data_IF_437800476840
#
_entry.id   IF_437800476840
#
_cell.length_a   1.000
_cell.length_b   1.000
_cell.length_c   1.000
_cell.angle_alpha   90.00
_cell.angle_beta   90.00
_cell.angle_gamma   90.00
#
_symmetry.space_group_name_H-M   'P 1'
#
loop_
_entity.id
_entity.type
_entity.pdbx_description
1 polymer ?
#
# COMPACT_ATOMS: atom_id res chain seq x y z
N UNK A 1 29.36 -36.48 13.34
CA UNK A 1 28.03 -36.67 13.82
C UNK A 1 27.55 -35.77 15.03
N UNK A 2 27.80 -36.03 16.13
CA UNK A 2 27.10 -35.19 17.02
C UNK A 2 27.43 -33.68 16.71
N UNK A 3 28.73 -33.07 15.76
CA UNK A 3 28.85 -31.87 15.67
C UNK A 3 27.88 -31.51 14.70
N UNK A 4 27.64 -31.87 13.62
CA UNK A 4 27.01 -31.91 12.90
C UNK A 4 24.87 -31.21 13.30
N UNK A 5 24.99 -32.36 14.03
CA UNK A 5 23.51 -32.59 14.60
C UNK A 5 23.34 -31.12 15.96
N UNK A 6 24.22 -30.97 16.21
CA UNK A 6 23.90 -29.79 17.46
C UNK A 6 23.68 -28.26 16.41
N UNK A 7 24.31 -28.30 15.34
CA UNK A 7 24.03 -27.29 14.29
C UNK A 7 22.74 -27.21 13.73
N UNK A 8 22.77 -28.67 13.06
CA UNK A 8 21.18 -28.56 12.83
C UNK A 8 20.07 -28.30 13.62
N UNK A 9 20.38 -28.59 14.77
CA UNK A 9 19.26 -28.66 16.42
C UNK A 9 19.49 -26.94 16.25
N UNK A 10 20.71 -25.82 15.95
CA UNK A 10 20.38 -24.50 15.97
C UNK A 10 19.47 -24.00 15.30
N UNK A 11 19.96 -24.51 14.30
CA UNK A 11 19.40 -23.84 12.76
C UNK A 11 17.87 -24.10 12.49
N UNK A 12 17.33 -25.60 13.38
CA UNK A 12 16.26 -25.73 13.58
C UNK A 12 15.52 -24.92 14.59
N UNK A 13 16.13 -24.72 15.38
CA UNK A 13 15.58 -23.57 16.60
C UNK A 13 15.75 -22.35 16.37
N UNK A 14 16.56 -21.85 15.44
CA UNK A 14 16.76 -20.58 15.08
C UNK A 14 15.40 -20.19 13.94
N UNK A 15 15.02 -21.33 13.14
CA UNK A 15 14.30 -21.14 12.17
C UNK A 15 12.74 -21.09 13.35
N UNK A 16 12.97 -22.19 14.10
CA UNK A 16 11.04 -21.85 14.88
C UNK A 16 10.90 -20.24 15.23
N UNK A 17 12.42 -19.90 16.04
CA UNK A 17 12.18 -18.44 16.75
C UNK A 17 11.82 -17.48 15.72
N UNK A 18 11.95 -17.50 14.14
CA UNK A 18 11.90 -16.48 13.06
C UNK A 18 10.29 -17.18 12.79
N UNK A 19 10.19 -17.75 12.77
CA UNK A 19 8.63 -18.29 12.24
C UNK A 19 7.48 -18.10 13.90
N UNK A 20 7.63 -17.98 14.51
CA UNK A 20 6.96 -17.29 16.14
C UNK A 20 7.17 -15.98 15.85
N UNK A 21 8.17 -15.49 15.63
CA UNK A 21 8.54 -14.05 15.85
C UNK A 21 7.60 -13.42 14.33
N UNK A 22 7.33 -13.95 13.49
CA UNK A 22 6.66 -13.20 12.20
C UNK A 22 4.73 -13.73 12.55
N UNK A 23 4.78 -15.19 13.28
CA UNK A 23 3.52 -15.57 13.69
C UNK A 23 2.69 -14.08 14.86
N UNK A 24 3.95 -13.98 15.51
CA UNK A 24 3.41 -13.39 16.90
C UNK A 24 2.61 -12.08 16.41
N UNK A 25 2.67 -10.91 15.42
CA UNK A 25 1.86 -9.92 15.06
C UNK A 25 0.15 -10.94 14.46
N UNK A 26 0.10 -11.60 13.59
CA UNK A 26 -1.09 -12.39 13.22
C UNK A 26 -1.55 -12.68 14.44
N UNK A 27 -1.34 -13.04 15.25
CA UNK A 27 -1.85 -13.68 16.95
C UNK A 27 -2.45 -12.63 17.17
N UNK A 28 -1.84 -11.34 17.63
CA UNK A 28 -2.42 -10.43 18.41
C UNK A 28 -3.78 -10.18 17.24
N UNK A 29 -3.55 -9.54 16.10
CA UNK A 29 -5.03 -9.42 15.35
C UNK A 29 -5.67 -10.49 15.37
N UNK A 30 -5.42 -11.47 15.45
CA UNK A 30 -6.97 -12.29 15.74
C UNK A 30 -7.53 -12.51 17.12
N UNK A 31 -6.49 -12.27 17.92
CA UNK A 31 -7.03 -12.19 19.37
C UNK A 31 -7.24 -10.98 19.91
N UNK A 32 -7.14 -9.55 19.44
CA UNK A 32 -7.39 -8.20 20.19
C UNK A 32 -7.37 -7.59 19.73
N UNK A 33 -7.68 -7.45 18.44
CA UNK A 33 -8.32 -6.31 17.43
C UNK A 33 -9.68 -6.88 16.95
N UNK A 34 -10.59 -7.04 17.63
CA UNK A 34 -11.53 -7.97 17.03
C UNK A 34 -13.41 -6.72 17.39
N UNK A 35 -13.86 -6.17 16.78
CA UNK A 35 -15.19 -5.59 16.31
C UNK A 35 -16.02 -6.38 16.78
N UNK A 36 -17.33 -5.38 17.26
CA UNK A 36 -18.31 -5.81 16.96
C UNK A 36 -19.30 -5.16 15.84
N UNK A 37 -20.10 -6.50 15.17
CA UNK A 37 -20.72 -6.46 13.60
C UNK A 37 -21.59 -5.25 14.13
N UNK A 38 -22.19 -4.45 13.54
CA UNK A 38 -23.03 -3.45 12.98
C UNK A 38 -24.11 -4.02 12.05
N UNK A 39 -25.58 -3.64 12.48
CA UNK A 39 -26.17 -4.14 11.26
C UNK A 39 -26.29 -2.88 10.47
N UNK A 40 -25.91 -3.92 9.27
CA UNK A 40 -26.00 -3.29 7.67
C UNK A 40 -27.47 -3.10 7.33
N UNK A 41 -28.06 -1.50 7.50
CA UNK A 41 -29.26 -1.41 6.53
C UNK A 41 -29.55 -0.88 5.64
N UNK A 42 -28.14 -0.39 4.78
CA UNK A 42 -27.89 0.04 3.55
C UNK A 42 -28.36 -0.63 2.34
N UNK A 43 -28.90 -0.79 1.46
CA UNK A 43 -30.18 -1.46 0.21
C UNK A 43 -28.97 -0.99 -0.81
N UNK A 44 -28.29 -2.39 -2.31
CA UNK A 44 -27.82 -1.56 -2.83
C UNK A 44 -28.74 -1.19 -4.17
N UNK A 45 -28.32 0.10 -4.11
CA UNK A 45 -28.67 0.55 -6.12
C UNK A 45 -28.40 -0.04 -7.29
N UNK A 46 -26.82 -0.07 -7.32
CA UNK A 46 -26.34 -0.86 -8.02
C UNK A 46 -26.06 -2.20 -8.29
N UNK A 47 -25.91 -2.85 -9.13
CA UNK A 47 -26.20 -4.46 -9.60
C UNK A 47 -24.64 -5.47 -9.39
N UNK A 48 -23.65 -4.19 -9.88
CA UNK A 48 -22.41 -4.96 -9.38
C UNK A 48 -21.91 -4.36 -7.85
N UNK A 49 -21.90 -5.21 -6.94
CA UNK A 49 -21.72 -4.95 -5.73
C UNK A 49 -20.44 -5.68 -5.21
N UNK A 50 -20.02 -5.12 -4.05
CA UNK A 50 -18.83 -5.83 -3.63
C UNK A 50 -19.12 -5.27 -1.82
N UNK A 51 -18.13 -6.52 -1.33
CA UNK A 51 -17.75 -6.27 0.47
C UNK A 51 -17.51 -5.00 0.64
N UNK A 52 -18.22 -4.49 2.03
CA UNK A 52 -18.21 -3.27 2.46
C UNK A 52 -16.55 -2.75 3.12
N UNK A 53 -16.99 -4.28 3.74
CA UNK A 53 -15.16 -4.31 5.10
C UNK A 53 -14.16 -4.69 4.21
N UNK A 54 -14.31 -4.68 2.95
CA UNK A 54 -13.19 -4.63 1.47
C UNK A 54 -12.45 -3.45 1.85
N UNK A 55 -13.36 -2.00 1.94
CA UNK A 55 -12.07 -0.74 1.89
C UNK A 55 -11.11 -0.65 3.15
N UNK A 56 -11.42 -1.73 3.94
CA UNK A 56 -10.75 -1.21 5.35
C UNK A 56 -9.50 -2.96 5.06
N UNK A 57 -10.00 -3.72 4.04
CA UNK A 57 -9.00 -5.06 3.65
C UNK A 57 -7.84 -4.14 2.42
N UNK A 58 -8.49 -3.51 2.18
CA UNK A 58 -7.85 -2.93 1.14
C UNK A 58 -6.67 -2.38 1.19
N UNK A 59 -6.65 -1.00 2.09
CA UNK A 59 -5.70 -0.35 2.71
C UNK A 59 -4.55 -1.18 3.34
N UNK A 60 -4.56 -2.50 4.03
CA UNK A 60 -3.05 -3.01 4.44
C UNK A 60 -2.30 -3.73 3.59
N UNK A 61 -2.86 -3.59 1.85
CA UNK A 61 -1.96 -3.49 0.00
C UNK A 61 -1.42 -2.35 0.22
N UNK A 62 -2.15 -1.30 0.31
CA UNK A 62 -1.69 0.07 0.38
C UNK A 62 -0.30 0.64 1.34
N UNK A 63 -0.68 0.22 2.40
CA UNK A 63 0.11 0.41 3.44
C UNK A 63 1.99 0.34 2.71
N UNK A 64 2.03 -0.83 2.08
CA UNK A 64 3.50 -1.53 1.75
C UNK A 64 3.93 -0.05 0.41
N UNK A 65 2.64 0.35 -0.21
CA UNK A 65 3.14 1.20 -1.04
C UNK A 65 3.34 2.41 -1.53
N UNK A 66 2.63 2.85 0.37
CA UNK A 66 3.32 4.29 1.22
C UNK A 66 4.51 3.76 1.66
N UNK A 67 4.94 2.79 2.15
CA UNK A 67 5.74 2.59 2.49
C UNK A 67 7.55 2.64 1.73
N UNK A 68 6.78 2.05 0.47
CA UNK A 68 8.26 1.58 -0.56
C UNK A 68 8.50 3.62 -0.80
N UNK A 69 7.33 4.12 -0.58
CA UNK A 69 7.42 5.58 -1.36
C UNK A 69 7.89 6.52 -0.19
N UNK A 70 7.90 6.08 1.28
CA UNK A 70 8.47 6.83 2.15
C UNK A 70 9.85 6.03 2.30
N UNK A 71 10.69 5.05 1.74
CA UNK A 71 11.49 4.22 1.45
C UNK A 71 12.19 5.36 0.68
N UNK A 72 11.35 5.56 -1.03
CA UNK A 72 12.17 6.40 -1.85
C UNK A 72 12.77 7.56 -1.41
N UNK A 73 11.81 8.37 -0.59
CA UNK A 73 11.82 9.71 -0.32
C UNK A 73 12.98 9.92 0.69
N UNK A 74 13.17 8.91 1.58
CA UNK A 74 14.68 8.63 2.33
C UNK A 74 15.71 8.45 1.89
N UNK A 75 15.68 7.58 0.89
CA UNK A 75 16.92 7.45 -0.12
C UNK A 75 16.95 8.37 -1.08
N UNK A 76 16.46 8.89 -1.50
CA UNK A 76 16.60 10.35 -2.04
C UNK A 76 17.56 11.30 -1.59
N UNK A 77 17.83 11.22 -0.07
CA UNK A 77 18.05 12.36 0.49
C UNK A 77 19.45 12.03 1.61
N UNK A 78 18.94 10.77 2.16
CA UNK A 78 19.82 10.38 3.12
C UNK A 78 19.85 8.79 2.95
N UNK A 79 20.83 8.23 3.80
CA UNK A 79 20.99 6.73 3.34
C UNK A 79 20.17 5.55 3.58
N UNK A 80 20.28 5.02 3.01
CA UNK A 80 19.20 3.80 3.76
C UNK A 80 18.70 3.15 5.00
N UNK A 81 19.86 3.39 5.88
CA UNK A 81 19.93 3.40 7.19
C UNK A 81 19.21 3.73 7.68
N UNK A 82 18.74 4.98 7.22
CA UNK A 82 18.05 6.59 8.10
C UNK A 82 16.41 6.02 7.83
N UNK A 83 15.99 4.91 6.74
CA UNK A 83 15.12 4.86 7.24
C UNK A 83 14.46 3.95 8.54
N UNK A 84 13.63 4.00 9.11
CA UNK A 84 12.63 3.37 10.14
C UNK A 84 12.32 1.80 9.52
N UNK A 85 13.01 0.91 9.10
CA UNK A 85 12.34 -0.02 9.13
C UNK A 85 11.75 -0.80 9.91
N UNK A 86 12.07 -1.21 11.12
CA UNK A 86 11.23 -1.29 12.29
C UNK A 86 10.16 -0.51 12.79
N UNK A 87 9.79 0.83 12.33
CA UNK A 87 8.82 1.98 12.36
C UNK A 87 8.10 1.17 11.30
N UNK A 88 8.58 1.05 10.42
CA UNK A 88 7.75 0.70 8.77
C UNK A 88 6.96 -0.93 9.27
N UNK A 89 7.45 -1.72 9.75
CA UNK A 89 7.22 -2.69 9.84
C UNK A 89 5.90 -2.70 11.22
N UNK A 90 6.41 -2.12 12.43
CA UNK A 90 5.50 -1.40 13.29
C UNK A 90 4.22 -1.11 12.74
N UNK A 91 4.19 -0.06 12.08
CA UNK A 91 3.06 0.81 11.15
C UNK A 91 1.88 -0.42 10.52
N UNK A 92 2.41 -0.85 9.94
CA UNK A 92 1.45 -2.28 9.14
C UNK A 92 0.62 -2.67 9.98
N UNK A 93 1.20 -3.50 10.76
CA UNK A 93 0.39 -4.38 12.14
C UNK A 93 0.06 -3.24 13.30
N UNK A 94 0.71 -2.06 13.38
CA UNK A 94 -0.35 -0.95 14.01
C UNK A 94 -1.79 -0.77 13.66
N UNK A 95 -1.66 -0.42 12.08
CA UNK A 95 -2.74 0.18 11.29
C UNK A 95 -3.35 -0.89 11.08
N UNK A 96 -3.00 -2.31 10.89
CA UNK A 96 -4.50 -3.50 10.46
C UNK A 96 -5.23 -3.99 12.03
N UNK A 97 -4.68 -3.50 12.93
CA UNK A 97 -5.96 -3.24 14.54
C UNK A 97 -7.06 -2.51 14.46
N UNK A 98 -7.27 -1.81 13.86
CA UNK A 98 -8.03 -1.05 14.07
C UNK A 98 -9.38 -1.13 12.83
N UNK A 99 -8.01 -1.43 11.51
CA UNK A 99 -8.51 -1.64 10.44
C UNK A 99 -9.34 -3.08 10.64
N UNK A 100 -9.29 -4.33 11.18
CA UNK A 100 -9.57 -5.27 11.76
C UNK A 100 -11.07 -5.14 12.90
N UNK A 101 -11.17 -4.46 13.20
CA UNK A 101 -12.35 -3.70 14.49
C UNK A 101 -13.32 -2.85 13.12
N UNK A 102 -12.85 -2.46 12.35
CA UNK A 102 -14.08 -1.42 11.38
C UNK A 102 -14.40 -2.42 10.65
N UNK A 103 -13.44 -3.30 9.92
CA UNK A 103 -14.45 -4.62 9.10
C UNK A 103 -15.00 -5.35 9.64
N UNK A 104 -14.44 -5.56 11.17
CA UNK A 104 -15.49 -6.99 12.21
C UNK A 104 -17.34 -6.15 12.03
N UNK A 105 -17.36 -4.60 12.40
CA UNK A 105 -18.37 -3.43 11.98
C UNK A 105 -18.88 -3.86 10.88
N UNK A 106 -18.54 -4.26 9.27
CA UNK A 106 -19.28 -4.26 8.45
C UNK A 106 -19.20 -5.72 7.75
N UNK A 107 -19.06 -7.06 8.45
CA UNK A 107 -19.42 -8.16 8.01
C UNK A 107 -18.52 -8.96 7.72
N UNK A 108 -16.55 -8.39 8.14
CA UNK A 108 -15.72 -9.11 8.85
C UNK A 108 -14.54 -9.13 7.57
N UNK A 109 -13.60 -9.93 8.03
CA UNK A 109 -12.63 -10.45 6.60
C UNK A 109 -13.16 -11.77 6.38
N UNK A 110 -13.41 -11.78 5.31
CA UNK A 110 -13.21 -13.51 4.69
C UNK A 110 -12.04 -13.78 4.82
N UNK A 111 -11.78 -15.19 4.49
CA UNK A 111 -10.69 -16.11 5.26
C UNK A 111 -9.73 -15.74 3.82
N UNK A 112 -10.47 -15.75 2.63
CA UNK A 112 -9.28 -15.19 1.85
C UNK A 112 -8.56 -14.03 2.07
N UNK A 113 -9.69 -13.08 2.67
CA UNK A 113 -8.78 -11.38 2.69
C UNK A 113 -7.74 -11.81 4.03
N UNK A 114 -8.12 -12.34 5.03
CA UNK A 114 -6.98 -12.98 5.84
C UNK A 114 -5.95 -13.09 5.26
N UNK A 115 -5.88 -14.40 4.61
CA UNK A 115 -4.88 -15.03 3.73
C UNK A 115 -3.43 -13.98 3.30
N UNK A 116 -4.76 -13.61 2.45
CA UNK A 116 -3.81 -12.02 1.52
C UNK A 116 -3.01 -11.55 2.11
N UNK A 117 -4.01 -10.55 3.00
CA UNK A 117 -3.43 -9.62 4.03
C UNK A 117 -2.43 -10.13 5.03
N UNK A 118 -2.14 -11.28 5.88
CA UNK A 118 -1.21 -12.06 6.29
C UNK A 118 -0.05 -12.37 5.64
N UNK A 119 -0.44 -12.66 4.55
CA UNK A 119 0.73 -13.09 3.70
C UNK A 119 1.73 -11.96 3.27
N UNK A 120 1.23 -10.88 2.69
CA UNK A 120 1.96 -9.63 3.16
C UNK A 120 2.30 -8.98 3.92
N UNK A 121 1.74 -8.94 4.87
CA UNK A 121 2.32 -8.47 6.54
C UNK A 121 3.35 -9.41 6.76
N UNK A 122 3.33 -10.69 6.53
CA UNK A 122 4.48 -11.27 6.34
C UNK A 122 6.06 -11.42 5.97
N UNK A 123 5.37 -11.10 4.52
CA UNK A 123 6.45 -11.05 3.64
C UNK A 123 7.06 -9.98 3.63
N UNK A 124 6.41 -8.58 3.93
CA UNK A 124 6.97 -7.72 3.90
C UNK A 124 7.80 -7.11 5.07
N UNK A 125 7.26 -7.76 6.34
CA UNK A 125 8.07 -8.09 7.52
C UNK A 125 8.99 -8.51 7.57
N UNK A 126 9.36 -9.67 6.86
CA UNK A 126 10.44 -10.13 5.93
C UNK A 126 11.47 -9.69 5.36
N UNK A 127 10.94 -9.18 4.19
CA UNK A 127 11.77 -7.99 3.53
C UNK A 127 12.23 -7.10 4.30
N UNK A 128 11.52 -6.37 4.85
CA UNK A 128 12.14 -5.20 5.78
C UNK A 128 13.25 -5.59 6.81
N UNK A 129 13.14 -6.70 7.20
CA UNK A 129 13.82 -7.21 8.38
C UNK A 129 15.22 -7.59 7.52
N UNK A 130 14.97 -8.47 6.56
CA UNK A 130 16.77 -8.44 5.46
C UNK A 130 17.07 -7.35 5.09
N UNK A 131 16.58 -6.42 4.53
CA UNK A 131 17.02 -5.20 4.50
C UNK A 131 17.34 -4.37 5.64
N UNK A 132 17.09 -4.25 6.81
CA UNK A 132 17.49 -3.72 8.19
C UNK A 132 18.82 -4.49 8.30
N UNK A 133 18.98 -5.63 8.69
CA UNK A 133 19.84 -6.19 8.62
C UNK A 133 21.16 -5.86 8.03
N UNK A 134 20.89 -5.86 6.84
CA UNK A 134 21.65 -5.59 5.84
C UNK A 134 22.43 -4.06 5.85
N UNK A 135 21.83 -3.14 5.78
CA UNK A 135 21.46 -1.87 5.49
C UNK A 135 22.35 -1.31 6.94
N UNK A 136 21.93 -1.99 8.20
CA UNK A 136 22.47 -1.29 9.18
C UNK A 136 23.75 -2.35 9.77
N UNK A 137 24.30 -2.67 9.00
CA UNK A 137 25.41 -3.55 9.17
C UNK A 137 26.04 -2.84 7.91
N UNK A 138 26.49 -3.99 7.25
CA UNK A 138 27.33 -3.58 5.71
C UNK A 138 27.27 -2.92 4.95
N UNK A 139 26.16 -2.35 5.01
CA UNK A 139 25.56 -1.32 4.11
C UNK A 139 26.14 0.07 4.94
N UNK A 140 25.75 0.25 6.20
CA UNK A 140 26.36 1.37 7.07
C UNK A 140 28.22 1.42 7.14
N UNK A 141 28.94 0.65 7.19
CA UNK A 141 30.13 0.45 7.48
C UNK A 141 30.30 0.98 5.17
N UNK A 142 29.73 0.76 4.28
CA UNK A 142 29.99 1.28 3.25
C UNK A 142 29.48 2.55 2.88
N UNK A 143 28.43 3.22 3.17
CA UNK A 143 28.03 4.53 3.36
C UNK A 143 29.33 5.35 4.28
N UNK A 144 29.93 4.71 5.41
CA UNK A 144 30.78 5.15 6.06
C UNK A 144 32.09 5.69 5.18
N UNK A 145 32.32 4.39 4.33
CA UNK A 145 33.49 4.53 3.32
C UNK A 145 32.89 5.37 2.53
N UNK A 146 32.19 5.39 1.72
CA UNK A 146 31.67 6.23 0.37
C UNK A 146 31.84 7.87 1.02
N UNK A 147 31.53 7.93 2.78
CA UNK A 147 31.45 9.08 2.62
C UNK A 147 30.47 10.18 2.23
N UNK A 148 29.73 11.27 2.77
CA UNK A 148 28.76 11.95 2.42
C UNK A 148 28.22 12.37 1.04
N UNK A 149 28.78 12.27 0.10
CA UNK A 149 28.15 12.64 -1.08
C UNK A 149 28.09 10.77 -1.55
N UNK A 150 26.28 10.86 -2.07
CA UNK A 150 25.95 9.98 -2.77
C UNK A 150 26.51 8.78 -3.94
N UNK A 151 26.80 7.81 -4.05
CA UNK A 151 27.65 7.13 -5.30
C UNK A 151 26.45 7.12 -6.27
N UNK A 152 27.48 6.82 -7.70
CA UNK A 152 26.66 7.12 -8.72
C UNK A 152 25.00 5.56 -8.66
N UNK A 153 25.44 4.56 -8.28
CA UNK A 153 24.44 3.30 -7.68
C UNK A 153 23.46 4.12 -6.58
N UNK A 154 24.17 4.71 -5.46
CA UNK A 154 23.01 5.45 -4.58
C UNK A 154 21.93 5.75 -5.32
N UNK A 155 22.34 7.11 -6.35
CA UNK A 155 21.32 7.68 -7.07
C UNK A 155 20.36 7.61 -7.78
N UNK A 156 21.08 5.99 -8.69
CA UNK A 156 20.25 4.85 -9.53
C UNK A 156 19.39 4.49 -8.73
N UNK A 157 19.59 3.65 -7.92
CA UNK A 157 18.51 3.25 -6.97
C UNK A 157 17.64 3.74 -5.66
N UNK A 158 17.75 4.70 -5.69
CA UNK A 158 16.97 5.73 -5.79
C UNK A 158 16.03 6.11 -6.34
N UNK A 159 16.49 6.56 -7.70
CA UNK A 159 15.53 6.25 -8.66
C UNK A 159 14.68 5.73 -9.16
N UNK A 160 14.93 4.71 -8.98
CA UNK A 160 14.35 3.01 -9.00
C UNK A 160 13.60 2.78 -7.97
N UNK A 161 13.71 2.88 -6.94
CA UNK A 161 13.09 2.72 -5.96
C UNK A 161 11.90 3.89 -6.08
N UNK A 162 12.18 4.90 -6.44
CA UNK A 162 10.96 6.45 -6.56
C UNK A 162 9.71 5.72 -8.04
N UNK A 163 10.65 5.01 -8.89
CA UNK A 163 9.40 4.70 -10.16
C UNK A 163 8.51 3.66 -9.68
N UNK A 164 9.68 2.45 -8.93
CA UNK A 164 8.66 1.31 -8.76
C UNK A 164 7.67 1.98 -7.48
N UNK A 165 7.98 2.79 -6.77
CA UNK A 165 6.82 2.91 -5.84
C UNK A 165 5.78 4.02 -6.42
N UNK A 166 6.00 4.89 -7.78
CA UNK A 166 4.94 5.10 -8.47
C UNK A 166 4.18 4.25 -9.23
N UNK A 167 4.63 3.33 -9.92
CA UNK A 167 4.52 1.99 -10.41
C UNK A 167 3.21 1.48 -9.55
N UNK A 168 3.29 0.93 -8.08
CA UNK A 168 2.94 -0.01 -7.65
C UNK A 168 1.35 0.94 -7.04
N UNK A 169 1.12 2.07 -7.75
CA UNK A 169 0.22 2.55 -7.52
C UNK A 169 -1.14 2.47 -8.34
N UNK A 170 -0.77 1.81 -9.53
CA UNK A 170 -1.79 1.27 -10.19
C UNK A 170 -1.54 -0.20 -11.26
N UNK A 171 -0.07 -0.29 -10.67
CA UNK A 171 0.34 -1.44 -11.43
C UNK A 171 0.93 -2.75 -10.32
N UNK A 172 0.23 -4.29 -10.30
CA UNK A 172 0.46 -5.11 -9.32
C UNK A 172 2.45 -5.30 -9.65
N UNK A 173 2.97 -5.71 -8.48
CA UNK A 173 4.51 -5.37 -8.63
C UNK A 173 5.36 -6.43 -9.15
N UNK A 174 4.33 -7.37 -9.91
CA UNK A 174 4.75 -8.56 -10.34
C UNK A 174 4.95 -8.10 -12.20
N UNK A 175 5.09 -6.81 -12.11
CA UNK A 175 4.98 -6.27 -13.75
C UNK A 175 6.25 -5.44 -13.81
N UNK A 176 6.88 -5.32 -13.03
CA UNK A 176 7.77 -4.37 -12.90
C UNK A 176 8.74 -5.23 -13.70
N UNK A 177 9.86 -4.44 -13.92
CA UNK A 177 11.27 -4.84 -14.71
C UNK A 177 12.14 -5.07 -13.59
N UNK A 178 12.30 -6.04 -12.95
CA UNK A 178 13.40 -6.28 -11.69
C UNK A 178 14.49 -6.63 -12.54
N UNK A 179 14.16 -7.70 -13.59
CA UNK A 179 15.34 -7.75 -14.34
C UNK A 179 16.60 -6.68 -15.09
N UNK A 180 15.51 -5.55 -15.90
CA UNK A 180 15.74 -4.02 -16.35
C UNK A 180 16.65 -3.52 -15.24
N UNK A 181 16.15 -3.57 -14.09
CA UNK A 181 17.06 -2.84 -12.81
C UNK A 181 18.33 -3.21 -12.37
N UNK A 182 18.31 -4.46 -12.42
CA UNK A 182 19.29 -5.33 -12.02
C UNK A 182 20.34 -5.36 -12.97
N UNK A 183 20.27 -5.43 -14.09
CA UNK A 183 20.98 -4.81 -15.55
C UNK A 183 21.25 -3.50 -15.48
N UNK A 184 20.75 -2.58 -15.09
CA UNK A 184 21.21 -0.62 -15.06
C UNK A 184 22.08 -1.05 -13.79
N UNK A 185 21.96 -1.47 -12.57
CA UNK A 185 23.10 -1.51 -11.69
C UNK A 185 24.59 -2.00 -12.26
N UNK A 186 24.35 -3.31 -12.96
CA UNK A 186 25.48 -3.93 -13.70
C UNK A 186 26.62 -2.63 -14.79
N UNK A 187 25.61 -1.86 -15.50
CA UNK A 187 25.73 -1.29 -16.49
C UNK A 187 26.16 0.32 -15.78
N UNK A 188 25.39 0.52 -14.96
CA UNK A 188 26.07 1.92 -14.54
C UNK A 188 27.33 2.26 -13.34
N UNK A 189 27.56 0.82 -12.87
CA UNK A 189 28.88 0.71 -11.97
C UNK A 189 29.87 0.83 -12.38
N UNK A 190 30.30 2.40 -10.72
CA UNK A 190 31.81 2.22 -10.92
C UNK A 190 32.90 1.44 -10.50
N UNK A 191 33.82 2.04 -10.48
CA UNK A 191 35.35 1.11 -9.54
C UNK A 191 35.26 1.47 -8.37
N UNK A 192 34.27 2.25 -7.58
CA UNK A 192 33.86 2.86 -5.89
C UNK A 192 33.12 1.60 -5.41
N UNK A 193 33.78 1.44 -4.16
CA UNK A 193 33.31 0.31 -3.42
C UNK A 193 32.60 0.15 -3.18
N UNK A 194 31.74 1.47 -2.87
CA UNK A 194 30.01 1.97 -2.86
C UNK A 194 29.08 1.08 -3.95
N UNK A 195 29.63 1.09 -5.36
CA UNK A 195 28.89 0.77 -6.06
C UNK A 195 29.37 -0.48 -6.35
N UNK A 196 30.06 -1.18 -5.88
CA UNK A 196 30.80 -2.84 -6.53
C UNK A 196 30.09 -3.15 -5.63
N UNK A 197 29.71 -3.34 -4.08
CA UNK A 197 28.45 -3.18 -2.83
C UNK A 197 27.15 -3.10 -3.51
N UNK A 198 26.99 -1.96 -3.65
CA UNK A 198 25.12 -1.82 -4.42
C UNK A 198 24.48 -2.81 -5.59
N UNK A 199 25.78 -2.71 -6.76
CA UNK A 199 25.38 -3.64 -7.62
C UNK A 199 25.26 -5.41 -7.19
N UNK A 200 26.14 -5.73 -6.29
CA UNK A 200 25.79 -6.63 -5.21
C UNK A 200 25.05 -7.08 -4.97
N UNK A 201 24.40 -6.41 -3.85
CA UNK A 201 23.50 -6.14 -2.59
C UNK A 201 22.31 -6.17 -3.32
N UNK A 202 21.89 -5.13 -4.29
CA UNK A 202 20.77 -4.68 -4.89
C UNK A 202 20.43 -5.60 -5.89
N UNK A 203 21.95 -5.72 -7.02
CA UNK A 203 21.14 -6.70 -8.17
C UNK A 203 20.80 -8.42 -7.47
N UNK A 204 21.48 -8.94 -6.49
CA UNK A 204 20.90 -9.81 -6.28
C UNK A 204 19.65 -10.37 -5.45
N UNK A 205 19.26 -8.93 -4.61
CA UNK A 205 17.33 -8.63 -4.61
C UNK A 205 16.99 -8.89 -5.93
N UNK A 206 16.85 -7.75 -6.62
CA UNK A 206 16.38 -7.94 -7.89
C UNK A 206 16.13 -8.51 -8.97
N UNK A 207 17.37 -9.59 -9.17
CA UNK A 207 17.45 -10.94 -9.88
C UNK A 207 16.19 -11.79 -9.28
N UNK A 208 16.20 -11.85 -7.35
CA UNK A 208 15.39 -12.97 -6.99
C UNK A 208 14.72 -12.43 -6.82
N UNK A 209 13.67 -11.29 -6.97
CA UNK A 209 12.83 -10.56 -7.43
C UNK A 209 11.92 -10.85 -8.71
N UNK A 210 12.93 -10.71 -9.83
CA UNK A 210 12.39 -10.74 -11.26
C UNK A 210 12.00 -12.40 -11.21
N UNK A 211 13.03 -13.27 -10.67
CA UNK A 211 12.40 -14.74 -10.80
C UNK A 211 11.11 -15.07 -10.12
N UNK A 212 11.40 -14.74 -8.98
CA UNK A 212 9.53 -14.67 -7.74
C UNK A 212 8.51 -14.07 -9.23
N UNK A 213 8.82 -13.09 -9.57
CA UNK A 213 7.75 -11.92 -10.28
C UNK A 213 7.68 -12.82 -11.50
N UNK A 214 7.94 -13.46 -11.80
CA UNK A 214 7.82 -14.56 -13.32
C UNK A 214 6.82 -15.59 -12.95
N UNK A 215 7.54 -16.10 -11.70
CA UNK A 215 6.02 -17.41 -10.81
C UNK A 215 5.03 -17.11 -10.48
N UNK A 216 4.76 -15.68 -10.57
CA UNK A 216 3.59 -14.79 -9.82
C UNK A 216 2.74 -14.42 -11.28
N UNK A 217 3.69 -14.26 -12.39
CA UNK A 217 3.17 -13.65 -13.79
C UNK A 217 2.28 -15.20 -14.42
N UNK A 218 3.06 -15.87 -14.15
CA UNK A 218 2.56 -17.21 -15.03
C UNK A 218 1.17 -17.51 -14.46
N UNK A 219 1.48 -18.11 -13.05
CA UNK A 219 0.31 -18.03 -12.16
C UNK A 219 -1.19 -17.22 -12.05
N UNK A 220 -0.94 -16.00 -12.01
CA UNK A 220 -1.74 -15.01 -12.72
C UNK A 220 -2.85 -15.65 -14.06
N UNK A 221 -1.50 -15.98 -15.31
CA UNK A 221 -2.03 -15.59 -16.07
C UNK A 221 -2.62 -17.25 -16.82
N UNK A 222 -2.73 -18.33 -15.73
CA UNK A 222 -3.71 -19.41 -15.74
C UNK A 222 -4.78 -19.38 -14.84
N UNK A 223 -4.99 -18.35 -13.93
CA UNK A 223 -6.62 -18.03 -13.01
C UNK A 223 -7.06 -17.14 -13.35
N UNK A 224 -6.73 -15.68 -14.31
CA UNK A 224 -7.66 -14.67 -14.87
C UNK A 224 -7.22 -13.12 -13.73
N UNK A 225 -7.73 -12.31 -14.35
CA UNK A 225 -7.62 -11.08 -13.78
C UNK A 225 -8.50 -10.83 -12.72
N UNK A 226 -8.70 -9.46 -11.71
CA UNK A 226 -9.98 -9.35 -10.94
C UNK A 226 -10.29 -8.26 -11.44
N UNK A 227 -11.86 -7.87 -11.23
CA UNK A 227 -12.35 -6.82 -11.74
C UNK A 227 -12.04 -5.30 -11.86
N UNK A 228 -11.68 -5.17 -13.00
CA UNK A 228 -10.56 -3.53 -12.87
C UNK A 228 -11.93 -2.72 -12.73
N UNK A 229 -12.79 -3.07 -12.83
CA UNK A 229 -14.08 -1.67 -12.73
C UNK A 229 -15.09 -1.90 -11.56
N UNK A 230 -15.60 -0.95 -11.43
CA UNK A 230 -16.86 -0.42 -10.09
C UNK A 230 -17.91 0.72 -10.71
N UNK A 231 -18.75 0.20 -10.01
CA UNK A 231 -20.09 0.84 -10.35
C UNK A 231 -20.63 1.57 -8.91
N UNK A 232 -20.67 3.27 -9.51
CA UNK A 232 -21.13 4.16 -8.75
C UNK A 232 -22.03 4.94 -8.80
N UNK A 233 -23.11 5.71 -7.94
CA UNK A 233 -24.40 6.63 -8.36
C UNK A 233 -23.82 7.93 -7.93
N UNK A 234 -23.64 8.41 -9.05
CA UNK A 234 -23.62 10.25 -8.48
C UNK A 234 -24.67 11.07 -8.97
N UNK A 235 -25.01 12.34 -8.24
CA UNK A 235 -25.99 13.46 -7.97
C UNK A 235 -25.06 14.62 -8.24
N UNK A 236 -26.24 15.60 -8.80
CA UNK A 236 -25.73 16.86 -8.77
C UNK A 236 -24.97 17.18 -10.03
N UNK A 237 -24.60 16.21 -10.79
CA UNK A 237 -24.21 16.50 -12.35
C UNK A 237 -24.64 16.29 -13.42
N UNK A 238 -25.02 16.84 -14.53
CA UNK A 238 -25.31 16.22 -16.29
C UNK A 238 -24.86 15.06 -16.86
N UNK A 239 -25.29 14.59 -17.24
CA UNK A 239 -24.37 13.16 -18.16
C UNK A 239 -23.26 13.89 -19.13
N UNK A 240 -23.57 15.27 -19.41
CA UNK A 240 -22.28 15.43 -20.28
C UNK A 240 -21.57 15.73 -19.53
N UNK A 241 -21.41 16.66 -18.67
CA UNK A 241 -20.10 16.56 -17.00
C UNK A 241 -19.41 15.71 -16.77
N UNK A 242 -19.91 14.54 -16.92
CA UNK A 242 -19.73 13.05 -16.56
C UNK A 242 -18.71 12.25 -17.58
N UNK A 243 -19.75 12.28 -18.68
CA UNK A 243 -18.90 11.63 -19.74
C UNK A 243 -17.68 12.62 -19.96
N UNK A 244 -17.31 13.78 -19.51
CA UNK A 244 -16.56 14.60 -20.26
C UNK A 244 -14.89 14.21 -18.84
N UNK A 245 -15.44 13.63 -17.87
CA UNK A 245 -14.18 12.95 -17.29
C UNK A 245 -13.54 11.60 -17.62
N UNK A 246 -12.36 11.65 -17.63
CA UNK A 246 -11.54 10.54 -18.84
C UNK A 246 -11.77 9.37 -17.47
N UNK A 247 -11.78 8.11 -18.33
CA UNK A 247 -12.39 7.03 -17.53
C UNK A 247 -13.66 6.59 -16.97
N UNK A 248 -14.85 7.51 -17.10
CA UNK A 248 -15.65 7.67 -16.62
C UNK A 248 -17.01 6.94 -17.77
N UNK A 249 -17.44 5.99 -17.49
CA UNK A 249 -18.64 5.54 -18.70
C UNK A 249 -19.60 5.73 -17.98
N UNK A 250 -21.24 6.35 -18.19
CA UNK A 250 -21.91 6.83 -17.68
C UNK A 250 -22.99 5.73 -18.59
N UNK A 251 -23.74 4.72 -17.61
CA UNK A 251 -24.15 4.07 -17.96
C UNK A 251 -26.21 4.01 -18.04
N UNK A 252 -26.53 4.70 -17.15
CA UNK A 252 -27.91 4.78 -17.04
C UNK A 252 -28.16 5.98 -15.92
N UNK A 253 -29.65 6.60 -16.39
CA UNK A 253 -29.91 7.29 -15.31
C UNK A 253 -30.79 6.89 -14.27
N UNK A 254 -30.77 6.54 -13.07
CA UNK A 254 -31.32 6.45 -11.58
C UNK A 254 -31.74 7.16 -11.22
N UNK A 255 -33.10 7.12 -10.47
CA UNK A 255 -33.67 8.04 -9.33
C UNK A 255 -32.82 8.94 -8.47
N UNK A 256 -32.09 8.55 -7.90
CA UNK A 256 -30.91 8.73 -6.96
C UNK A 256 -29.66 9.58 -7.44
N UNK A 257 -29.61 9.20 -8.95
CA UNK A 257 -28.28 9.84 -9.79
C UNK A 257 -28.27 9.04 -11.14
N UNK A 258 -26.98 9.36 -11.61
CA UNK A 258 -26.43 8.85 -12.83
C UNK A 258 -25.29 7.72 -12.24
N UNK A 259 -25.57 6.31 -12.70
CA UNK A 259 -24.96 5.02 -12.47
C UNK A 259 -23.85 5.06 -13.28
N UNK A 260 -22.65 5.22 -12.90
CA UNK A 260 -21.21 5.45 -13.53
C UNK A 260 -20.67 4.14 -14.09
N UNK A 261 -20.09 3.88 -14.61
CA UNK A 261 -18.66 2.71 -14.53
C UNK A 261 -17.09 3.31 -14.55
N UNK A 262 -16.33 3.20 -13.38
CA UNK A 262 -14.86 3.73 -13.51
C UNK A 262 -13.91 2.76 -13.11
N UNK A 263 -12.82 3.26 -13.58
CA UNK A 263 -11.36 1.95 -13.52
C UNK A 263 -11.28 2.09 -11.11
N UNK A 264 -10.37 1.49 -11.24
CA UNK A 264 -9.96 1.04 -9.50
C UNK A 264 -8.76 1.71 -9.35
N UNK A 265 -8.67 1.80 -8.17
CA UNK A 265 -7.29 2.36 -7.34
C UNK A 265 -6.76 3.69 -7.82
N UNK A 266 -5.78 4.39 -8.24
CA UNK A 266 -5.44 5.35 -8.37
C UNK A 266 -6.09 6.37 -8.71
N UNK A 267 -7.18 5.56 -10.39
CA UNK A 267 -7.98 6.55 -11.29
C UNK A 267 -9.30 6.87 -9.93
N UNK A 268 -9.73 5.63 -9.81
CA UNK A 268 -11.22 5.76 -8.68
C UNK A 268 -10.44 7.05 -8.24
N UNK A 269 -9.74 7.38 -6.93
CA UNK A 269 -9.67 8.70 -6.33
C UNK A 269 -9.58 9.77 -6.77
N UNK A 270 -8.92 10.01 -8.24
CA UNK A 270 -8.56 10.87 -9.16
C UNK A 270 -10.07 11.46 -9.79
N UNK A 271 -10.79 10.31 -10.10
CA UNK A 271 -12.11 10.79 -10.38
C UNK A 271 -13.32 10.99 -9.27
N UNK A 272 -13.11 10.54 -7.79
CA UNK A 272 -13.66 10.86 -7.34
C UNK A 272 -13.56 12.38 -6.83
N UNK A 273 -12.73 12.64 -6.50
CA UNK A 273 -12.38 14.24 -6.39
C UNK A 273 -12.29 14.88 -7.13
N UNK A 274 -12.11 14.62 -8.51
CA UNK A 274 -12.24 15.42 -9.65
C UNK A 274 -14.37 15.67 -9.79
N UNK A 275 -15.19 14.57 -9.53
CA UNK A 275 -16.65 14.50 -9.06
C UNK A 275 -16.79 15.55 -8.09
N UNK A 276 -16.58 15.42 -7.02
CA UNK A 276 -16.48 16.28 -6.04
C UNK A 276 -16.23 18.21 -5.92
N UNK A 277 -14.96 18.42 -7.10
CA UNK A 277 -14.61 19.08 -7.21
C UNK A 277 -15.45 20.47 -7.92
N UNK A 278 -15.99 19.41 -9.28
CA UNK A 278 -16.78 19.97 -10.10
C UNK A 278 -18.67 19.71 -9.41
N UNK A 279 -18.54 19.91 -8.34
CA UNK A 279 -20.08 19.91 -7.70
C UNK A 279 -21.17 18.51 -7.33
N UNK A 280 -20.47 17.64 -7.64
CA UNK A 280 -21.38 16.31 -7.89
C UNK A 280 -20.93 15.60 -6.54
N UNK A 281 -21.75 14.57 -5.86
CA UNK A 281 -21.47 13.83 -4.79
C UNK A 281 -22.15 12.59 -5.08
N UNK A 282 -20.99 11.83 -4.29
CA UNK A 282 -21.23 10.27 -4.44
C UNK A 282 -22.76 9.80 -3.54
N UNK A 283 -23.04 9.37 -4.16
CA UNK A 283 -24.64 8.43 -3.10
C UNK A 283 -24.29 7.04 -3.09
N UNK A 284 -23.61 6.51 -3.51
CA UNK A 284 -23.32 4.87 -3.38
C UNK A 284 -22.05 4.83 -4.60
N UNK A 285 -20.83 3.77 -3.76
CA UNK A 285 -19.81 3.19 -4.59
C UNK A 285 -20.10 1.51 -4.47
N UNK A 286 -20.05 1.06 -5.62
CA UNK A 286 -20.12 -0.80 -5.10
C UNK A 286 -20.89 -1.08 -4.75
N UNK A 287 -22.23 -0.36 -4.30
CA UNK A 287 -23.31 -0.99 -3.31
C UNK A 287 -23.05 -0.99 -1.61
N UNK A 288 -22.27 -0.07 -1.35
CA UNK A 288 -21.56 0.58 -0.12
C UNK A 288 -21.93 1.96 0.34
N UNK A 289 -21.91 2.31 1.86
CA UNK A 289 -22.14 3.38 2.27
C UNK A 289 -21.23 3.97 3.06
N UNK A 290 -20.11 3.16 3.47
CA UNK A 290 -19.11 3.44 4.46
C UNK A 290 -17.18 3.62 3.29
N UNK A 291 -16.39 4.42 2.89
CA UNK A 291 -15.43 4.43 2.44
C UNK A 291 -14.10 5.13 3.10
N UNK A 292 -13.13 4.03 3.22
CA UNK A 292 -11.79 4.66 4.03
C UNK A 292 -11.12 5.56 2.99
N UNK A 293 -10.47 6.37 3.58
CA UNK A 293 -9.28 7.57 2.78
C UNK A 293 -7.88 7.58 3.40
N UNK A 294 -7.15 7.84 3.10
CA UNK A 294 -5.90 8.87 3.37
C UNK A 294 -6.00 9.97 3.13
N UNK A 295 -5.65 10.89 4.52
CA UNK A 295 -5.46 12.10 3.85
C UNK A 295 -4.02 12.46 4.44
N UNK A 296 -3.06 13.64 3.93
CA UNK A 296 -1.81 14.32 4.69
C UNK A 296 -2.02 15.54 4.90
N UNK A 297 -1.36 16.01 5.87
CA UNK A 297 -1.14 16.95 6.41
C UNK A 297 0.52 17.52 6.94
N UNK A 298 0.35 18.65 7.06
CA UNK A 298 1.72 19.27 7.65
C UNK A 298 1.83 19.35 9.36
N UNK A 299 1.89 18.10 9.42
CA UNK A 299 2.25 18.35 11.29
C UNK A 299 0.63 17.18 11.82
N UNK A 300 0.58 16.94 12.95
CA UNK A 300 -0.52 16.69 13.83
C UNK A 300 -1.69 17.71 13.28
N UNK A 301 -2.39 16.71 12.71
CA UNK A 301 -4.52 17.25 12.76
C UNK A 301 -5.48 16.19 12.97
N UNK A 302 -6.19 16.77 13.96
CA UNK A 302 -7.46 15.95 14.04
C UNK A 302 -8.32 15.76 12.64
N UNK A 303 -8.56 14.98 12.24
CA UNK A 303 -9.77 14.77 11.33
C UNK A 303 -10.11 13.38 11.16
N UNK A 304 -10.68 12.98 12.76
CA UNK A 304 -11.36 12.11 13.27
C UNK A 304 -11.00 10.80 12.52
N UNK A 305 -9.68 10.81 12.38
CA UNK A 305 -9.03 9.33 11.90
C UNK A 305 -8.90 8.42 13.10
N UNK A 306 -9.15 7.34 12.40
CA UNK A 306 -9.33 5.45 12.77
C UNK A 306 -7.83 5.52 13.39
N UNK A 307 -7.17 6.33 12.81
CA UNK A 307 -5.42 5.86 12.47
C UNK A 307 -4.58 7.16 11.90
N UNK A 308 -3.52 7.00 13.01
CA UNK A 308 -2.52 8.38 12.12
C UNK A 308 -1.57 8.31 12.52
N UNK A 309 -0.39 8.08 11.69
CA UNK A 309 0.90 7.88 11.72
C UNK A 309 2.23 8.60 10.94
N UNK A 310 3.45 9.31 11.18
CA UNK A 310 4.50 9.86 10.95
C UNK A 310 4.80 9.61 9.27
N UNK A 311 4.98 9.57 8.39
CA UNK A 311 5.57 9.43 6.81
C UNK A 311 7.19 9.63 7.50
N UNK A 312 7.52 8.99 6.88
CA UNK A 312 9.48 9.06 6.97
C UNK A 312 9.69 9.90 5.64
N UNK A 313 10.86 10.39 6.07
CA UNK A 313 11.44 11.16 4.95
C UNK A 313 10.59 12.91 4.99
N UNK A 314 9.82 12.93 5.61
CA UNK A 314 9.13 14.44 5.46
C UNK A 314 8.82 14.49 7.03
N UNK A 315 8.16 15.97 7.81
CA UNK A 315 7.84 16.49 8.69
C UNK A 315 5.95 16.06 8.23
N UNK A 316 5.21 15.37 7.36
CA UNK A 316 3.89 15.12 7.03
C UNK A 316 3.51 13.65 8.02
N UNK A 317 2.20 13.97 7.91
CA UNK A 317 1.54 13.10 8.59
C UNK A 317 0.38 12.33 8.08
N UNK A 318 0.03 10.86 7.94
CA UNK A 318 -0.64 10.27 7.57
C UNK A 318 -2.17 9.91 8.23
N UNK A 319 -3.08 9.89 8.12
CA UNK A 319 -4.26 10.20 8.51
C UNK A 319 -5.37 8.87 7.91
N UNK A 320 -5.74 7.94 8.45
CA UNK A 320 -6.93 6.79 7.70
C UNK A 320 -8.13 7.75 8.69
N UNK A 321 -8.99 8.07 7.09
CA UNK A 321 -10.43 8.69 7.58
C UNK A 321 -11.74 7.66 7.32
N UNK A 322 -12.70 7.31 8.19
CA UNK A 322 -13.62 6.90 7.56
C UNK A 322 -14.80 7.80 7.34
N UNK A 323 -15.25 7.80 6.15
CA UNK A 323 -16.55 8.52 5.71
C UNK A 323 -17.44 8.02 5.30
N UNK A 324 -18.78 8.21 5.44
CA UNK A 324 -20.01 7.87 4.67
C UNK A 324 -20.03 8.68 3.11
N UNK A 325 -20.02 7.78 2.27
CA UNK A 325 -20.11 7.73 0.83
C UNK A 325 -20.97 8.84 0.53
N UNK A 326 -22.32 9.61 0.74
CA UNK A 326 -22.95 10.60 0.89
C UNK A 326 -22.27 11.68 1.10
N UNK A 327 -21.35 12.01 2.12
CA UNK A 327 -20.85 12.79 2.95
C UNK A 327 -18.86 13.14 2.22
N UNK A 328 -18.81 12.12 1.50
CA UNK A 328 -17.74 12.02 0.79
C UNK A 328 -17.03 13.35 0.02
N UNK A 329 -17.96 14.05 -0.95
CA UNK A 329 -17.86 15.33 -1.84
C UNK A 329 -17.48 16.74 -0.71
N UNK A 330 -18.63 16.25 0.80
CA UNK A 330 -17.79 17.55 1.41
C UNK A 330 -16.80 17.23 2.38
N UNK A 331 -16.42 16.12 2.61
CA UNK A 331 -14.87 15.60 3.46
C UNK A 331 -14.18 15.85 2.05
N UNK A 332 -13.66 15.68 1.12
CA UNK A 332 -12.89 16.11 0.01
C UNK A 332 -12.46 17.59 0.07
N UNK A 333 -14.02 18.42 -0.14
CA UNK A 333 -13.62 19.87 0.17
C UNK A 333 -12.80 20.30 1.45
N UNK A 334 -13.79 20.00 2.16
CA UNK A 334 -12.98 20.66 3.91
C UNK A 334 -11.68 19.98 3.97
N UNK A 335 -11.38 18.85 3.49
CA UNK A 335 -9.57 18.24 3.73
C UNK A 335 -8.75 19.62 2.79
N UNK A 336 -9.49 19.97 1.86
CA UNK A 336 -8.54 21.02 0.84
C UNK A 336 -8.74 22.49 0.83
N UNK A 337 -9.67 22.80 1.72
CA UNK A 337 -10.00 24.19 2.04
C UNK A 337 -9.05 24.04 3.91
N UNK A 338 -9.28 22.52 4.90
CA UNK A 338 -8.29 22.93 5.98
C UNK A 338 -6.58 23.15 5.29
N UNK A 339 -5.98 22.79 4.15
CA UNK A 339 -4.88 22.69 4.35
C UNK A 339 -4.35 20.65 3.98
N UNK A 340 -5.32 20.12 4.19
CA UNK A 340 -5.09 18.69 4.75
C UNK A 340 -4.93 18.08 2.92
N UNK A 341 -4.18 17.37 2.20
CA UNK A 341 -3.87 16.53 0.89
C UNK A 341 -4.68 15.58 0.93
N UNK A 342 -5.81 14.73 0.15
CA UNK A 342 -6.21 13.55 -0.15
C UNK A 342 -5.06 12.57 -0.86
N UNK A 343 -4.82 11.69 -0.15
CA UNK A 343 -3.75 10.79 -0.08
C UNK A 343 -3.93 9.57 -1.46
N UNK A 344 -5.27 8.72 -0.97
CA UNK A 344 -5.98 8.01 -1.83
C UNK A 344 -7.32 7.36 -1.52
N UNK A 345 -7.90 6.86 -1.97
CA UNK A 345 -9.62 6.57 -1.30
C UNK A 345 -9.47 4.97 -1.69
N UNK A 346 -9.79 3.90 -0.57
CA UNK A 346 -9.32 2.53 -0.40
C UNK A 346 -10.96 2.38 -0.98
N UNK A 347 -10.41 1.81 -2.04
CA UNK A 347 -11.94 1.05 -3.02
C UNK A 347 -11.85 -0.74 -2.28
N UNK A 348 -13.00 -0.88 -2.51
CA UNK A 348 -13.59 -2.34 -2.33
C UNK A 348 -13.07 -3.47 -2.91
#
# INVERSE_FOLDING_TARGET
MRFLWRWLKRLALALLVVVVLLALPVIRNETMCRGTPLAQDHAPIVGQTRDESRTFTTYPEWHIVHAYADYARVIAKDDPHDFGFFTAMRGFWSSLCPLTEMADQHGGFTTESKMTIYTIGVSFTAELALKAAYEETLGRVATWIRGPEHSTLDQLSAQQAADYAAFLQQTPWYKWDFAADAQALDDTATDAFRDRERRLALGLEYRAKAAYAGVIANAVAATGTDELTLRAVVTGMTETQLTAIPGVTVIQRRPEGWEIETPRYRELTQILARIAQDGGQMVEIAGNDDILLTAITDGPADLGAIFTFPMQGSDQVRHLVVVKVPDLAGRLRDLAAGGARLEHIHDY
#
